data_IF_456389818078
#
_entry.id   IF_456389818078
#
_cell.length_a   1.000
_cell.length_b   1.000
_cell.length_c   1.000
_cell.angle_alpha   90.00
_cell.angle_beta   90.00
_cell.angle_gamma   90.00
#
_symmetry.space_group_name_H-M   'P 1'
#
loop_
_entity.id
_entity.type
_entity.pdbx_description
1 polymer ?
#
# COMPACT_ATOMS: atom_id res chain seq x y z
N UNK A 1 -8.62 13.90 5.39
CA UNK A 1 -9.84 13.84 5.89
C UNK A 1 -10.80 14.27 5.31
N UNK A 2 -12.26 13.96 5.74
CA UNK A 2 -13.35 14.57 4.80
C UNK A 2 -13.22 16.23 4.28
N UNK A 3 -12.95 17.49 5.59
CA UNK A 3 -12.82 18.45 4.31
C UNK A 3 -11.23 18.40 3.45
N UNK A 4 -10.57 18.19 4.22
CA UNK A 4 -9.09 18.04 2.81
C UNK A 4 -9.82 17.09 1.77
N UNK A 5 -10.73 15.69 1.56
CA UNK A 5 -11.14 15.40 0.48
C UNK A 5 -11.88 16.34 -0.16
N UNK A 6 -12.58 17.16 0.06
CA UNK A 6 -13.77 18.12 -0.47
C UNK A 6 -12.64 19.39 -0.92
N UNK A 7 -11.49 19.85 -0.51
CA UNK A 7 -11.43 21.10 -0.85
C UNK A 7 -10.45 20.16 -2.09
N UNK A 8 -9.47 19.18 -1.87
CA UNK A 8 -8.87 18.49 -2.74
C UNK A 8 -9.51 18.23 -4.05
N UNK A 9 -10.78 18.08 -4.10
CA UNK A 9 -11.48 17.29 -5.12
C UNK A 9 -11.82 18.32 -5.78
N UNK A 10 -12.45 19.14 -5.34
CA UNK A 10 -12.87 20.87 -5.87
C UNK A 10 -11.46 21.12 -6.21
N UNK A 11 -10.13 21.50 -6.03
CA UNK A 11 -9.53 22.21 -6.62
C UNK A 11 -9.10 21.20 -7.92
N UNK A 12 -8.96 19.93 -7.77
CA UNK A 12 -8.52 18.88 -8.73
C UNK A 12 -9.75 19.14 -10.42
N UNK A 13 -10.75 19.42 -9.82
CA UNK A 13 -12.21 19.49 -11.04
C UNK A 13 -12.00 20.85 -11.36
N UNK A 14 -11.88 21.97 -10.59
CA UNK A 14 -11.34 23.22 -11.53
C UNK A 14 -10.43 23.31 -12.33
N UNK A 15 -9.40 22.64 -11.99
CA UNK A 15 -7.74 22.97 -12.90
C UNK A 15 -8.24 21.84 -13.73
N UNK A 16 -8.71 20.58 -14.16
CA UNK A 16 -8.36 19.71 -14.91
C UNK A 16 -9.83 18.81 -15.09
N UNK A 17 -9.68 19.02 -16.21
CA UNK A 17 -10.52 17.99 -17.20
C UNK A 17 -10.43 16.22 -17.22
N UNK A 18 -10.51 15.60 -16.16
CA UNK A 18 -10.07 14.65 -15.86
C UNK A 18 -11.76 13.90 -15.23
N UNK A 19 -11.59 12.70 -15.18
CA UNK A 19 -12.66 11.70 -14.20
C UNK A 19 -11.45 11.54 -12.50
N UNK A 20 -12.39 11.79 -12.15
CA UNK A 20 -11.75 11.52 -10.55
C UNK A 20 -12.13 10.52 -9.69
N UNK A 21 -11.65 9.50 -9.28
CA UNK A 21 -11.56 8.63 -8.74
C UNK A 21 -11.36 8.33 -7.45
N UNK A 22 -12.18 8.35 -6.09
CA UNK A 22 -11.64 8.19 -4.99
C UNK A 22 -11.38 6.75 -4.19
N UNK A 23 -10.83 6.57 -3.50
CA UNK A 23 -9.76 5.61 -2.85
C UNK A 23 -9.82 5.45 -1.76
N UNK A 24 -10.82 4.89 -0.35
CA UNK A 24 -10.21 5.74 0.95
C UNK A 24 -10.72 3.98 2.09
N UNK A 25 -9.84 4.17 2.79
CA UNK A 25 -10.14 2.71 3.98
C UNK A 25 -10.37 3.59 5.40
N UNK A 26 -11.73 2.39 5.68
CA UNK A 26 -12.23 3.09 6.67
C UNK A 26 -11.29 2.39 8.01
N UNK A 27 -10.30 2.41 8.20
CA UNK A 27 -9.20 1.94 9.55
C UNK A 27 -9.87 3.20 10.55
N UNK A 28 -9.71 4.86 10.00
CA UNK A 28 -9.63 5.61 10.95
C UNK A 28 -11.21 6.45 11.19
N UNK A 29 -11.90 5.59 10.72
CA UNK A 29 -13.65 6.36 10.63
C UNK A 29 -13.80 7.20 10.07
N UNK A 30 -13.05 7.90 8.78
CA UNK A 30 -13.20 8.78 8.44
C UNK A 30 -13.84 8.59 7.04
N UNK A 31 -13.54 7.28 6.35
CA UNK A 31 -13.80 7.44 5.02
C UNK A 31 -15.03 7.76 4.61
N UNK A 32 -15.92 6.81 5.15
CA UNK A 32 -17.75 7.47 4.64
C UNK A 32 -17.93 8.74 4.79
N UNK A 33 -17.51 9.81 5.58
CA UNK A 33 -17.55 10.85 5.51
C UNK A 33 -16.93 11.71 4.36
N UNK A 34 -15.56 11.28 4.23
CA UNK A 34 -14.58 11.53 3.13
C UNK A 34 -15.17 11.27 1.50
N UNK A 35 -15.77 10.32 1.73
CA UNK A 35 -16.52 10.01 0.72
C UNK A 35 -17.79 10.89 0.39
N UNK A 36 -18.16 11.14 1.53
CA UNK A 36 -19.78 12.29 1.01
C UNK A 36 -19.12 13.14 0.75
N UNK A 37 -18.30 13.66 1.32
CA UNK A 37 -17.71 15.08 1.10
C UNK A 37 -16.89 15.10 -0.17
N UNK A 38 -16.64 14.23 -0.85
CA UNK A 38 -15.87 14.33 -2.23
C UNK A 38 -17.20 13.62 -3.36
N UNK A 39 -17.53 13.50 -2.78
CA UNK A 39 -19.28 13.32 -4.33
C UNK A 39 -20.09 15.06 -4.25
N UNK A 40 -19.89 15.68 -2.79
CA UNK A 40 -20.14 17.12 -3.14
C UNK A 40 -19.26 17.95 -3.86
N UNK A 41 -17.93 17.48 -3.69
CA UNK A 41 -16.92 18.22 -4.34
C UNK A 41 -17.03 18.07 -6.18
N UNK A 42 -18.04 16.86 -6.30
CA UNK A 42 -17.42 16.77 -7.74
C UNK A 42 -17.11 15.89 -8.45
N UNK A 43 -16.41 14.96 -7.11
CA UNK A 43 -16.00 13.36 -7.80
C UNK A 43 -16.39 12.38 -8.23
N UNK A 44 -15.95 11.99 -9.66
CA UNK A 44 -16.94 11.00 -10.40
C UNK A 44 -17.23 9.66 -10.36
N UNK A 45 -16.16 8.94 -8.85
CA UNK A 45 -16.03 7.65 -8.63
C UNK A 45 -15.70 7.54 -7.60
N UNK A 46 -16.04 6.40 -6.67
CA UNK A 46 -15.25 6.21 -5.04
C UNK A 46 -15.76 4.74 -5.01
N UNK A 47 -14.49 4.28 -4.80
CA UNK A 47 -14.82 2.58 -4.05
C UNK A 47 -14.93 2.12 -2.79
N UNK A 48 -15.97 1.55 -2.81
CA UNK A 48 -16.56 1.00 -1.90
C UNK A 48 -16.56 -0.38 -1.44
N UNK A 49 -16.84 -1.42 -0.15
CA UNK A 49 -16.80 -2.72 -0.14
C UNK A 49 -18.49 -3.09 0.21
N UNK A 50 -18.95 -4.37 -0.44
CA UNK A 50 -19.87 -5.05 -0.06
C UNK A 50 -20.21 -4.86 1.53
N UNK A 51 -21.44 -5.08 2.04
CA UNK A 51 -21.11 -4.03 4.01
C UNK A 51 -20.90 -5.47 4.50
N UNK A 52 -20.60 -6.71 4.46
CA UNK A 52 -20.52 -7.81 4.97
C UNK A 52 -18.59 -7.97 4.99
N UNK A 53 -18.42 -7.28 4.04
CA UNK A 53 -17.21 -7.34 3.50
C UNK A 53 -16.30 -6.06 4.07
N UNK A 54 -16.91 -5.00 5.14
CA UNK A 54 -16.42 -3.41 4.74
C UNK A 54 -15.96 -3.10 6.11
N UNK A 55 -15.55 -2.02 6.17
CA UNK A 55 -15.24 -1.28 7.27
C UNK A 55 -14.06 -1.99 8.00
N UNK A 56 -13.54 -1.34 9.38
CA UNK A 56 -12.26 -1.87 9.59
C UNK A 56 -10.99 -1.35 9.22
N UNK A 57 -10.09 -2.43 8.33
CA UNK A 57 -8.93 -2.12 7.75
C UNK A 57 -9.42 -2.26 6.14
N UNK A 58 -10.30 -2.24 5.67
CA UNK A 58 -11.13 -2.21 4.55
C UNK A 58 -11.88 -0.81 3.97
N UNK A 59 -12.85 -0.32 3.15
CA UNK A 59 -13.36 0.67 3.01
C UNK A 59 -15.33 0.72 3.72
N UNK A 60 -15.58 1.76 3.28
CA UNK A 60 -17.38 2.21 3.31
C UNK A 60 -18.10 0.84 2.79
N UNK A 61 -19.43 0.89 3.68
CA UNK A 61 -20.04 -0.23 3.02
C UNK A 61 -20.74 0.08 1.75
N UNK A 62 -21.01 -0.45 0.59
CA UNK A 62 -21.81 0.14 -0.52
C UNK A 62 -22.94 0.42 -0.42
N UNK A 63 -24.11 -0.53 0.50
CA UNK A 63 -25.41 0.06 0.90
C UNK A 63 -25.72 0.98 1.43
N UNK A 64 -24.60 1.45 2.55
CA UNK A 64 -24.70 2.57 2.97
C UNK A 64 -24.60 4.27 2.42
N UNK A 65 -23.76 3.97 1.36
CA UNK A 65 -23.91 4.38 0.52
C UNK A 65 -24.56 4.98 -0.45
N UNK A 66 -25.31 3.60 -1.49
CA UNK A 66 -25.91 4.10 -1.91
C UNK A 66 -27.46 4.14 -1.06
N UNK A 67 -27.65 3.77 -0.34
CA UNK A 67 -28.70 4.74 0.76
C UNK A 67 -28.85 5.95 0.98
N UNK A 68 -27.68 6.60 1.19
CA UNK A 68 -27.09 8.06 1.67
C UNK A 68 -27.50 8.83 0.59
N UNK A 69 -27.01 8.25 -0.90
CA UNK A 69 -27.36 8.97 -2.39
C UNK A 69 -28.56 8.80 -3.08
N UNK A 70 -29.79 7.96 -1.97
CA UNK A 70 -30.49 7.68 -2.76
C UNK A 70 -31.74 8.55 -3.19
N UNK A 71 -32.46 9.07 -4.02
CA UNK A 71 -33.12 10.39 -4.35
C UNK A 71 -32.32 12.06 -4.04
N UNK A 72 -31.21 11.49 -4.23
CA UNK A 72 -30.56 13.05 -4.07
C UNK A 72 -29.91 13.49 -5.81
N UNK A 73 -29.13 14.28 -6.08
CA UNK A 73 -28.70 14.56 -7.72
C UNK A 73 -27.59 13.76 -8.22
N UNK A 74 -27.08 12.57 -6.90
CA UNK A 74 -26.32 11.86 -6.83
C UNK A 74 -26.35 9.91 -6.74
N UNK A 75 -27.34 10.48 -7.23
CA UNK A 75 -28.21 8.76 -6.76
C UNK A 75 -27.63 8.07 -7.86
N UNK A 76 -26.95 6.82 -7.47
CA UNK A 76 -26.27 5.96 -7.77
C UNK A 76 -27.13 4.71 -8.78
N UNK A 77 -28.35 4.73 -8.73
CA UNK A 77 -29.09 4.09 -9.63
C UNK A 77 -28.73 2.88 -8.88
N UNK A 78 -28.56 2.20 -8.09
CA UNK A 78 -28.33 0.53 -7.83
C UNK A 78 -29.57 0.40 -6.68
N UNK A 79 -29.50 -0.99 -6.99
CA UNK A 79 -30.46 -1.70 -6.68
C UNK A 79 -30.24 -2.33 -5.09
N UNK A 80 -30.63 -1.32 -4.03
CA UNK A 80 -29.81 -1.76 -2.26
C UNK A 80 -30.57 -3.44 -2.56
N UNK A 81 -31.57 -4.07 -2.67
CA UNK A 81 -32.10 -4.99 -2.20
C UNK A 81 -31.02 -6.26 -3.17
N UNK A 82 -30.96 -5.85 -4.69
CA UNK A 82 -29.54 -6.46 -5.05
C UNK A 82 -28.95 -6.55 -4.19
N UNK A 83 -27.92 -5.46 -3.54
CA UNK A 83 -26.75 -5.90 -2.77
C UNK A 83 -27.06 -6.62 -1.54
N UNK A 84 -28.26 -6.21 -0.81
CA UNK A 84 -28.49 -6.72 0.16
C UNK A 84 -28.24 -8.92 -0.39
N UNK A 85 -28.47 -9.37 -0.82
CA UNK A 85 -28.53 -10.50 -1.44
C UNK A 85 -27.09 -11.33 -2.21
N UNK A 86 -26.12 -10.00 -2.41
CA UNK A 86 -24.54 -10.08 -2.39
C UNK A 86 -24.21 -10.39 -1.10
N UNK A 87 -24.20 -9.36 -0.21
CA UNK A 87 -23.81 -8.96 0.91
C UNK A 87 -24.38 -10.59 2.10
N UNK A 88 -25.52 -10.91 1.85
CA UNK A 88 -25.38 -12.34 2.62
C UNK A 88 -24.66 -13.55 2.26
N UNK A 89 -24.89 -13.33 0.78
CA UNK A 89 -23.16 -14.70 0.21
C UNK A 89 -22.78 -14.24 0.82
N UNK A 90 -21.80 -13.13 0.80
CA UNK A 90 -20.40 -13.15 1.55
C UNK A 90 -20.00 -12.81 2.87
N UNK A 91 -21.57 -12.88 3.68
CA UNK A 91 -21.73 -12.78 5.24
C UNK A 91 -21.11 -14.18 5.70
N UNK A 92 -21.48 -14.91 4.88
CA UNK A 92 -21.51 -16.49 4.79
C UNK A 92 -20.17 -16.72 4.22
N UNK A 93 -19.48 -16.44 2.97
CA UNK A 93 -18.33 -16.88 2.81
C UNK A 93 -17.28 -16.35 3.46
N UNK A 94 -17.60 -15.28 4.30
CA UNK A 94 -16.53 -14.33 5.18
C UNK A 94 -16.00 -15.37 6.35
N UNK A 95 -16.85 -16.38 6.96
CA UNK A 95 -17.07 -16.99 8.31
C UNK A 95 -15.94 -18.11 8.10
N UNK A 96 -16.06 -18.71 6.64
CA UNK A 96 -15.21 -19.36 6.31
C UNK A 96 -13.37 -19.26 6.65
N UNK A 97 -12.96 -18.28 6.91
CA UNK A 97 -12.04 -17.11 6.72
C UNK A 97 -11.41 -16.57 8.01
N UNK A 98 -12.01 -16.72 9.12
CA UNK A 98 -12.57 -16.40 10.26
C UNK A 98 -10.53 -16.34 11.05
N UNK A 99 -9.83 -17.52 10.67
CA UNK A 99 -8.53 -17.79 11.03
C UNK A 99 -7.58 -16.77 10.37
N UNK A 100 -8.13 -16.19 9.41
CA UNK A 100 -7.49 -14.68 8.61
C UNK A 100 -7.87 -13.23 9.11
N UNK A 101 -8.85 -13.20 10.24
CA UNK A 101 -9.07 -11.86 10.62
C UNK A 101 -8.30 -11.33 11.71
N UNK A 102 -8.21 -9.83 11.23
CA UNK A 102 -7.54 -9.19 12.14
C UNK A 102 -8.20 -8.62 13.56
N UNK A 103 -7.21 -8.05 14.55
CA UNK A 103 -7.88 -7.95 15.95
C UNK A 103 -8.54 -6.70 15.87
N UNK A 104 -8.85 -5.69 15.04
CA UNK A 104 -9.13 -4.35 15.16
C UNK A 104 -10.78 -4.23 15.18
N UNK A 105 -11.26 -3.79 16.28
CA UNK A 105 -12.59 -3.82 16.44
C UNK A 105 -12.70 -2.19 16.98
N UNK A 106 -13.61 -2.21 15.51
CA UNK A 106 -14.16 -0.65 15.41
C UNK A 106 -13.07 0.04 14.66
N UNK A 107 -12.41 1.54 15.23
CA UNK A 107 -11.51 2.30 14.45
C UNK A 107 -10.31 2.54 14.95
N UNK A 108 -9.01 2.25 14.89
CA UNK A 108 -7.93 2.76 14.98
C UNK A 108 -7.49 4.20 14.99
N UNK A 109 -7.58 4.96 15.98
CA UNK A 109 -7.42 6.56 15.79
C UNK A 109 -5.94 6.98 16.29
N UNK A 110 -5.04 5.75 16.63
CA UNK A 110 -3.44 5.84 16.89
C UNK A 110 -2.88 6.43 15.52
N UNK A 111 -3.74 5.96 14.39
CA UNK A 111 -3.03 6.73 12.93
C UNK A 111 -3.16 8.11 12.68
N UNK A 112 -4.44 8.64 13.21
CA UNK A 112 -5.43 9.83 13.05
C UNK A 112 -3.55 10.76 14.09
N UNK A 113 -3.12 9.97 15.36
CA UNK A 113 -2.20 10.81 15.71
C UNK A 113 -0.74 10.80 14.95
N UNK A 114 -0.48 9.40 14.99
CA UNK A 114 0.80 9.23 14.15
C UNK A 114 1.25 9.32 13.20
N UNK A 115 -0.03 9.57 12.13
CA UNK A 115 0.53 9.09 10.30
C UNK A 115 1.04 8.05 9.71
N UNK A 116 0.91 7.02 10.88
CA UNK A 116 1.55 5.82 10.45
C UNK A 116 0.64 4.89 9.90
N UNK A 117 0.63 4.00 9.08
CA UNK A 117 -0.31 3.26 8.21
C UNK A 117 -0.74 2.25 9.35
N UNK A 118 -1.96 1.08 9.28
CA UNK A 118 -2.54 0.42 10.60
C UNK A 118 -1.53 -0.94 10.34
N UNK A 119 -1.33 -1.46 8.93
CA UNK A 119 -0.59 -2.53 8.38
C UNK A 119 0.23 -2.09 8.84
N UNK A 120 1.46 -0.92 8.89
CA UNK A 120 3.15 -0.70 9.51
C UNK A 120 2.89 -0.59 10.88
N UNK A 121 2.01 -0.37 11.87
CA UNK A 121 1.79 -0.19 12.88
C UNK A 121 1.90 -1.53 13.37
N UNK A 122 0.95 -2.45 13.17
CA UNK A 122 1.23 -4.04 13.44
C UNK A 122 2.33 -4.89 13.40
N UNK A 123 2.86 -4.29 11.88
CA UNK A 123 4.18 -4.76 11.95
C UNK A 123 5.57 -4.41 12.48
N UNK A 124 5.37 -3.39 13.09
CA UNK A 124 6.70 -3.02 13.71
C UNK A 124 6.59 -3.12 15.54
N UNK A 125 5.07 -3.63 15.82
CA UNK A 125 4.82 -3.95 16.72
C UNK A 125 5.60 -5.74 16.85
N UNK A 126 4.98 -6.47 15.86
CA UNK A 126 6.05 -8.12 15.55
C UNK A 126 7.29 -7.75 15.83
N UNK A 127 8.00 -6.83 14.86
CA UNK A 127 9.20 -6.89 15.10
C UNK A 127 9.98 -6.39 16.42
N UNK A 128 9.31 -5.68 16.76
CA UNK A 128 9.97 -5.16 18.54
C UNK A 128 9.90 -6.15 19.50
N UNK A 129 8.33 -7.06 18.92
CA UNK A 129 8.68 -8.12 20.50
C UNK A 129 9.36 -8.53 19.62
N UNK A 130 9.41 -9.56 18.54
CA UNK A 130 10.60 -10.65 18.33
C UNK A 130 12.08 -10.20 18.84
N UNK A 131 12.42 -8.94 18.83
CA UNK A 131 13.45 -8.23 19.35
C UNK A 131 13.70 -8.14 20.69
N UNK A 132 12.45 -8.57 21.37
CA UNK A 132 12.62 -8.07 23.14
C UNK A 132 12.42 -6.54 23.48
N UNK A 133 11.82 -5.94 22.35
CA UNK A 133 12.24 -4.31 22.73
C UNK A 133 10.73 -3.73 22.46
N UNK A 134 9.62 -4.78 22.73
CA UNK A 134 8.55 -3.86 22.58
C UNK A 134 7.95 -2.64 23.36
N UNK A 135 8.79 -2.45 24.38
CA UNK A 135 8.85 -1.25 25.28
C UNK A 135 9.42 0.17 24.51
N UNK A 136 9.78 -0.48 23.25
CA UNK A 136 10.42 1.27 22.67
C UNK A 136 9.70 1.69 21.46
N UNK A 137 8.63 1.24 21.57
CA UNK A 137 7.69 1.72 20.08
C UNK A 137 7.37 2.73 20.50
N UNK A 138 7.05 3.38 21.40
CA UNK A 138 7.17 5.28 21.49
C UNK A 138 8.22 5.86 20.77
N UNK A 139 9.48 5.21 20.84
CA UNK A 139 10.58 5.90 20.41
C UNK A 139 10.64 5.48 18.62
N UNK A 140 10.53 4.71 18.52
CA UNK A 140 9.90 4.58 17.18
C UNK A 140 9.11 5.39 16.64
N UNK A 141 7.55 5.37 16.85
CA UNK A 141 7.06 6.19 16.57
C UNK A 141 6.99 7.77 16.42
N UNK A 142 8.12 8.06 17.42
CA UNK A 142 8.47 9.18 16.94
C UNK A 142 9.97 9.46 16.00
N UNK A 143 10.33 8.32 15.78
CA UNK A 143 11.57 8.32 14.93
C UNK A 143 11.19 8.05 13.26
N UNK A 144 9.77 7.71 13.06
CA UNK A 144 9.63 7.49 12.00
C UNK A 144 9.12 8.47 11.20
N UNK A 145 8.71 10.20 11.92
CA UNK A 145 8.31 11.46 10.95
C UNK A 145 10.09 11.76 10.67
N UNK A 146 11.22 11.79 11.51
CA UNK A 146 12.47 11.97 11.21
C UNK A 146 12.93 11.87 9.97
N UNK A 147 12.87 10.00 10.10
CA UNK A 147 13.31 9.34 8.82
C UNK A 147 12.58 9.94 7.42
N UNK A 148 11.19 9.51 7.80
CA UNK A 148 10.55 10.29 6.77
C UNK A 148 11.26 11.50 6.05
N UNK A 149 11.35 12.36 7.06
CA UNK A 149 12.06 14.07 6.18
C UNK A 149 12.99 13.96 5.85
N UNK A 150 13.93 13.01 6.43
CA UNK A 150 15.47 12.59 5.87
C UNK A 150 14.89 11.82 4.63
N UNK A 151 14.37 11.40 3.78
CA UNK A 151 13.63 10.44 2.57
C UNK A 151 13.17 11.15 2.13
N UNK A 152 12.98 12.98 1.95
CA UNK A 152 12.69 13.92 1.12
C UNK A 152 10.49 13.51 1.20
N UNK A 153 10.55 13.07 2.50
CA UNK A 153 8.81 13.09 2.77
C UNK A 153 8.15 12.45 1.93
N UNK A 154 8.50 11.16 1.66
CA UNK A 154 8.32 10.14 1.06
C UNK A 154 6.50 9.75 1.30
N UNK A 155 5.68 9.11 0.08
CA UNK A 155 4.11 8.92 1.33
C UNK A 155 4.53 7.38 1.74
N UNK A 156 4.04 7.14 3.06
CA UNK A 156 3.79 5.94 3.80
C UNK A 156 3.01 5.16 3.09
N UNK A 157 3.18 4.44 2.05
CA UNK A 157 2.38 3.74 1.52
C UNK A 157 3.58 2.18 0.80
N UNK A 158 3.26 1.21 1.14
CA UNK A 158 3.56 -0.17 0.54
C UNK A 158 4.56 0.35 -0.97
N UNK A 159 5.72 0.10 -0.86
CA UNK A 159 6.44 -0.66 0.23
C UNK A 159 7.08 0.29 1.07
N UNK A 160 7.14 1.77 0.50
CA UNK A 160 8.28 2.92 1.11
C UNK A 160 7.34 2.70 2.85
N UNK A 161 6.62 2.69 3.28
CA UNK A 161 6.11 2.28 4.89
C UNK A 161 6.95 1.61 5.44
N UNK A 162 7.26 0.18 4.81
CA UNK A 162 8.24 -0.25 5.58
C UNK A 162 9.75 -0.29 5.64
N UNK A 163 10.35 0.21 4.64
CA UNK A 163 11.29 0.96 4.18
C UNK A 163 11.75 1.76 5.79
N UNK A 164 10.77 3.18 5.54
CA UNK A 164 10.84 4.12 6.76
C UNK A 164 10.90 3.83 8.08
N UNK A 165 9.89 2.59 8.43
CA UNK A 165 9.66 1.41 9.64
C UNK A 165 10.47 0.93 9.99
N UNK A 166 11.35 0.16 9.40
CA UNK A 166 12.78 -0.53 9.51
C UNK A 166 13.43 0.39 9.66
N UNK A 167 14.10 1.58 9.17
CA UNK A 167 14.67 2.30 9.27
C UNK A 167 14.60 2.77 10.99
N UNK A 168 13.45 3.26 11.16
CA UNK A 168 13.28 3.86 12.38
C UNK A 168 13.40 2.57 13.44
N UNK A 169 12.79 1.39 13.24
CA UNK A 169 13.30 0.21 14.17
C UNK A 169 14.93 0.38 14.30
N UNK A 170 15.80 0.21 13.02
CA UNK A 170 17.21 0.47 13.35
C UNK A 170 17.79 1.56 14.47
N UNK A 171 17.51 2.70 13.72
CA UNK A 171 18.09 3.76 14.22
C UNK A 171 17.64 3.74 16.25
N UNK A 172 16.50 3.02 16.67
CA UNK A 172 16.20 3.04 18.35
C UNK A 172 16.60 2.23 18.79
N UNK A 173 16.72 0.96 17.77
CA UNK A 173 17.58 0.13 18.61
C UNK A 173 19.37 -0.08 18.65
N UNK A 174 19.81 0.61 17.92
CA UNK A 174 21.04 0.63 17.74
C UNK A 174 22.12 1.70 18.72
N UNK A 175 20.64 3.10 18.87
CA UNK A 175 21.00 3.95 19.86
C UNK A 175 21.95 4.67 18.98
N UNK A 176 21.86 5.25 17.68
CA UNK A 176 22.54 6.08 16.97
C UNK A 176 21.76 6.19 15.63
N UNK A 177 21.02 7.16 15.44
CA UNK A 177 20.43 7.41 14.05
C UNK A 177 21.58 7.10 12.72
N UNK A 178 21.14 6.18 11.99
CA UNK A 178 22.21 6.15 11.02
C UNK A 178 23.09 5.26 11.35
N UNK A 179 23.20 4.38 12.33
CA UNK A 179 24.56 3.55 12.23
C UNK A 179 24.44 2.78 11.48
N UNK A 180 23.64 2.39 11.08
CA UNK A 180 23.10 1.25 9.85
C UNK A 180 22.45 1.68 8.84
N UNK A 181 22.65 2.25 7.59
CA UNK A 181 21.66 2.13 6.93
C UNK A 181 20.97 0.83 6.04
N UNK A 182 19.39 0.57 6.37
CA UNK A 182 18.97 -0.46 5.71
C UNK A 182 18.95 -0.51 4.28
N UNK A 183 19.39 -1.45 3.21
CA UNK A 183 19.97 -1.26 2.14
C UNK A 183 18.45 -1.19 0.70
N UNK A 184 17.40 -0.94 0.97
CA UNK A 184 16.18 -0.11 0.60
C UNK A 184 16.34 1.52 0.86
N UNK A 185 17.06 1.35 2.32
CA UNK A 185 17.11 2.77 2.41
C UNK A 185 17.82 4.10 1.44
N UNK A 186 19.24 3.33 1.63
CA UNK A 186 20.35 3.61 0.71
C UNK A 186 19.50 3.42 -0.77
N UNK A 187 18.51 2.76 -1.04
CA UNK A 187 18.16 2.51 -2.32
C UNK A 187 17.15 3.92 -2.71
N UNK A 188 16.62 4.50 -1.84
CA UNK A 188 16.04 5.48 -2.25
C UNK A 188 16.61 6.89 -2.27
N UNK A 189 17.87 6.94 -1.01
CA UNK A 189 18.74 8.28 -0.84
C UNK A 189 19.15 8.22 -2.43
N UNK A 190 19.94 7.22 -3.00
CA UNK A 190 20.57 6.72 -4.53
C UNK A 190 19.64 6.79 -5.85
N UNK A 191 18.39 6.93 -5.58
CA UNK A 191 17.32 7.57 -6.38
C UNK A 191 16.89 6.04 -7.43
N UNK A 192 17.28 4.94 -6.98
CA UNK A 192 16.93 4.01 -7.38
C UNK A 192 15.58 3.33 -7.77
N UNK A 193 14.77 4.22 -6.67
CA UNK A 193 12.92 3.70 -7.01
C UNK A 193 12.57 5.31 -7.31
N UNK A 194 13.11 6.12 -7.63
CA UNK A 194 12.99 7.41 -8.42
C UNK A 194 13.13 8.78 -7.98
N UNK A 195 12.74 10.02 -7.97
CA UNK A 195 12.34 10.66 -7.29
C UNK A 195 11.52 11.33 -5.91
N UNK A 196 11.76 11.82 -5.12
CA UNK A 196 10.90 12.02 -3.90
C UNK A 196 10.19 13.69 -4.02
N UNK A 197 8.97 13.40 -2.97
CA UNK A 197 8.42 14.89 -2.81
C UNK A 197 9.22 16.66 -2.69
N UNK A 198 10.11 15.74 -2.31
CA UNK A 198 10.98 17.07 -1.54
C UNK A 198 12.71 16.37 -1.43
N UNK A 199 13.81 17.29 -1.54
CA UNK A 199 15.34 16.44 -1.54
C UNK A 199 15.53 15.71 -0.45
N UNK A 200 16.13 14.92 -0.22
CA UNK A 200 16.33 14.12 0.82
C UNK A 200 17.54 14.26 1.50
N UNK A 201 17.87 14.34 2.31
CA UNK A 201 19.15 14.41 3.60
C UNK A 201 20.30 14.17 2.68
N UNK A 202 21.16 15.46 2.25
CA UNK A 202 22.29 15.63 1.71
C UNK A 202 23.26 14.49 2.36
N UNK A 203 23.59 15.04 3.87
CA UNK A 203 24.82 14.15 4.25
C UNK A 203 24.49 12.46 4.04
N UNK A 204 23.42 11.88 4.33
CA UNK A 204 22.81 11.04 3.80
C UNK A 204 22.94 10.11 2.58
N UNK A 205 22.57 11.11 1.96
CA UNK A 205 22.77 10.89 0.16
C UNK A 205 24.41 10.54 -0.25
N UNK A 206 24.97 11.31 0.03
CA UNK A 206 26.25 11.43 0.18
C UNK A 206 27.22 10.47 0.49
N UNK A 207 26.56 9.88 2.04
CA UNK A 207 27.47 9.08 2.11
C UNK A 207 27.36 7.40 2.04
N UNK A 208 25.63 7.20 0.81
CA UNK A 208 25.42 5.89 0.38
C UNK A 208 26.39 5.77 -1.00
N UNK A 209 26.15 7.11 -1.60
CA UNK A 209 26.81 7.51 -2.69
C UNK A 209 28.20 6.68 -2.87
N UNK A 210 29.05 7.57 -1.52
CA UNK A 210 30.14 6.61 -2.14
C UNK A 210 31.19 7.82 -2.79
N UNK A 211 31.15 8.81 -3.41
CA UNK A 211 31.64 9.65 -4.35
C UNK A 211 31.08 9.44 -5.73
N UNK A 212 29.73 8.59 -5.75
CA UNK A 212 28.98 8.72 -7.33
C UNK A 212 27.87 9.40 -7.04
N UNK A 213 27.16 9.17 -8.25
CA UNK A 213 25.78 10.56 -8.37
C UNK A 213 24.59 10.09 -8.21
N UNK A 214 23.83 10.38 -7.60
CA UNK A 214 22.44 9.45 -7.73
C UNK A 214 21.94 9.58 -9.02
N UNK A 215 20.81 8.63 -8.87
CA UNK A 215 20.12 8.27 -10.25
C UNK A 215 19.09 9.17 -10.45
N UNK A 216 18.86 10.04 -11.77
CA UNK A 216 18.09 10.96 -11.62
C UNK A 216 17.25 11.15 -12.92
N UNK A 217 17.32 9.73 -13.46
CA UNK A 217 16.23 9.27 -14.76
C UNK A 217 15.50 8.70 -14.05
N UNK A 218 14.58 7.59 -15.13
CA UNK A 218 13.36 6.62 -14.59
C UNK A 218 14.40 5.54 -14.11
N UNK A 219 14.09 4.99 -13.64
CA UNK A 219 14.69 3.76 -13.52
C UNK A 219 14.67 2.63 -13.90
N UNK A 220 13.53 2.03 -14.76
CA UNK A 220 13.65 1.86 -15.93
C UNK A 220 14.18 1.96 -16.80
N UNK A 221 14.59 3.14 -17.32
CA UNK A 221 15.69 3.05 -18.66
C UNK A 221 17.12 2.70 -18.22
N UNK A 222 17.42 2.06 -17.09
CA UNK A 222 18.91 1.59 -16.69
C UNK A 222 18.60 -0.26 -16.94
N UNK A 223 17.56 -0.18 -17.11
CA UNK A 223 17.29 -1.75 -17.14
C UNK A 223 17.04 -2.23 -19.14
N UNK A 224 17.64 -3.55 -19.11
CA UNK A 224 17.93 -4.41 -20.08
C UNK A 224 16.33 -4.98 -20.49
N UNK A 225 16.01 -5.10 -21.57
CA UNK A 225 14.99 -5.70 -22.15
C UNK A 225 14.88 -7.56 -21.55
N UNK A 226 14.48 -7.96 -20.77
CA UNK A 226 14.36 -9.30 -19.80
C UNK A 226 13.43 -10.77 -20.76
N UNK A 227 12.69 -9.67 -21.64
CA UNK A 227 11.76 -11.22 -21.87
C UNK A 227 12.26 -12.81 -21.98
N UNK A 228 12.96 -12.26 -23.30
CA UNK A 228 13.31 -13.72 -24.07
C UNK A 228 14.22 -14.09 -23.23
N UNK A 229 14.87 -13.80 -22.64
CA UNK A 229 16.07 -14.65 -20.96
C UNK A 229 15.30 -14.89 -20.07
N UNK A 230 13.92 -14.94 -19.56
CA UNK A 230 13.36 -15.06 -19.39
C UNK A 230 12.40 -15.77 -19.48
N UNK A 231 11.87 -16.19 -21.11
CA UNK A 231 11.01 -17.25 -21.55
C UNK A 231 11.89 -18.21 -21.65
N UNK A 232 13.36 -18.26 -21.87
CA UNK A 232 14.35 -18.90 -22.25
C UNK A 232 14.47 -19.90 -20.70
N UNK A 233 14.58 -19.16 -19.88
CA UNK A 233 15.02 -19.93 -18.52
C UNK A 233 13.99 -20.59 -18.08
N UNK A 234 12.53 -20.09 -18.24
CA UNK A 234 11.55 -20.57 -17.30
C UNK A 234 11.21 -21.85 -18.24
N UNK A 235 11.37 -21.91 -19.36
CA UNK A 235 11.27 -23.13 -20.28
C UNK A 235 12.22 -24.16 -19.90
N UNK A 236 13.36 -24.11 -19.90
CA UNK A 236 14.42 -24.91 -19.24
C UNK A 236 14.12 -25.25 -18.39
N UNK A 237 13.76 -24.71 -16.95
CA UNK A 237 13.53 -25.17 -15.53
C UNK A 237 12.13 -25.88 -16.17
N UNK A 238 11.48 -25.69 -16.65
CA UNK A 238 10.27 -26.41 -16.71
C UNK A 238 10.57 -27.72 -17.30
N UNK A 239 11.38 -27.70 -18.64
CA UNK A 239 11.70 -29.06 -18.86
C UNK A 239 12.70 -30.05 -17.81
N UNK A 240 13.31 -29.05 -17.41
CA UNK A 240 14.57 -30.25 -16.19
C UNK A 240 13.70 -30.62 -14.59
N UNK A 241 12.63 -29.67 -14.80
CA UNK A 241 11.70 -30.55 -13.60
C UNK A 241 10.51 -30.82 -14.03
N UNK A 242 10.01 -31.42 -15.01
CA UNK A 242 8.69 -31.91 -15.35
C UNK A 242 7.43 -31.61 -14.77
N UNK A 243 7.93 -29.97 -15.39
CA UNK A 243 6.81 -28.83 -15.10
C UNK A 243 5.81 -28.98 -16.41
N UNK A 244 4.79 -29.03 -16.08
CA UNK A 244 3.44 -28.69 -17.85
C UNK A 244 3.19 -27.29 -17.43
N UNK A 245 3.53 -26.53 -18.15
CA UNK A 245 3.06 -24.75 -18.59
C UNK A 245 1.84 -24.62 -18.75
N UNK A 246 1.30 -23.72 -18.74
CA UNK A 246 -0.36 -23.54 -19.08
C UNK A 246 -0.19 -23.44 -20.91
N UNK A 247 -1.65 -23.34 -21.60
CA UNK A 247 -1.30 -23.71 -22.88
C UNK A 247 -0.82 -22.01 -23.54
N UNK A 248 -0.99 -21.28 -22.96
CA UNK A 248 -0.39 -20.21 -22.71
C UNK A 248 0.69 -19.66 -21.65
N UNK A 249 1.72 -20.42 -22.03
CA UNK A 249 3.01 -20.44 -21.78
C UNK A 249 4.28 -19.14 -21.00
N UNK A 250 3.52 -17.88 -22.00
CA UNK A 250 4.03 -16.70 -21.49
C UNK A 250 3.13 -15.97 -20.10
N UNK A 251 2.10 -16.90 -19.33
CA UNK A 251 1.85 -16.42 -18.28
C UNK A 251 1.95 -16.76 -17.19
N UNK A 252 2.51 -18.10 -17.48
CA UNK A 252 3.71 -18.65 -16.13
C UNK A 252 5.36 -17.97 -16.48
N UNK A 253 5.68 -17.72 -17.75
CA UNK A 253 6.76 -17.05 -17.50
C UNK A 253 6.91 -15.41 -16.70
N UNK A 254 5.55 -14.78 -16.99
CA UNK A 254 5.12 -13.59 -16.34
C UNK A 254 4.87 -14.22 -14.88
N UNK A 255 4.41 -14.85 -14.53
CA UNK A 255 4.52 -15.61 -12.71
C UNK A 255 5.76 -15.78 -12.74
N UNK A 256 6.51 -16.69 -13.25
CA UNK A 256 8.15 -16.69 -12.59
C UNK A 256 8.64 -15.53 -12.44
N UNK A 257 8.57 -14.38 -13.44
CA UNK A 257 9.39 -12.72 -13.63
C UNK A 257 9.16 -12.24 -12.41
N UNK A 258 7.35 -11.78 -12.11
CA UNK A 258 7.03 -11.44 -10.94
C UNK A 258 7.37 -11.67 -9.23
N UNK A 259 7.50 -13.58 -9.66
CA UNK A 259 7.65 -14.38 -8.44
C UNK A 259 8.66 -15.08 -8.25
N UNK A 260 10.11 -14.88 -8.69
CA UNK A 260 11.11 -15.98 -9.09
C UNK A 260 11.22 -17.31 -8.46
N UNK A 261 11.28 -17.55 -7.07
CA UNK A 261 11.01 -18.79 -6.57
C UNK A 261 10.17 -19.27 -6.49
N UNK A 262 8.77 -18.33 -5.96
CA UNK A 262 7.43 -18.53 -5.56
C UNK A 262 6.56 -18.94 -6.47
N UNK A 263 6.77 -17.94 -7.87
CA UNK A 263 6.30 -18.60 -8.60
C UNK A 263 6.16 -20.08 -9.53
N UNK A 264 7.75 -20.37 -9.62
CA UNK A 264 8.07 -21.27 -10.00
C UNK A 264 7.55 -22.70 -8.72
N UNK A 265 7.84 -22.40 -7.66
CA UNK A 265 7.70 -23.48 -6.91
C UNK A 265 5.77 -23.50 -6.59
N UNK A 266 5.10 -22.62 -7.18
CA UNK A 266 3.24 -22.99 -7.51
C UNK A 266 3.53 -23.62 -8.61
N UNK A 267 4.12 -23.17 -9.70
CA UNK A 267 4.28 -24.21 -10.85
C UNK A 267 4.68 -25.76 -10.95
N UNK A 268 6.05 -26.03 -9.89
CA UNK A 268 5.60 -27.51 -9.68
C UNK A 268 4.16 -28.01 -9.11
N UNK A 269 3.78 -27.26 -8.22
CA UNK A 269 2.51 -27.77 -7.48
C UNK A 269 1.01 -27.62 -8.16
N UNK A 270 1.20 -26.80 -8.99
CA UNK A 270 -0.10 -27.13 -10.14
C UNK A 270 -1.39 -27.81 -10.23
#
# INVERSE_FOLDING_TARGET
TPMAAYELVSEIKKRFEVRLHLHCHATTGMAEMALLKAIEAGVDGVDTAISSMSATYGHPATEALVATLAGTEHDTGLDILKLENIAAYFREVRKKYHAFEGQLKGYDSRILVAQVPGGMLTNLESQLKQQNAADKLDQVLAEIPRVREDLGFIPLVTPTSQIVGTQAVLNVLTGERYKTIAKETAGILKGEYGHTPVPVNAALQARVLEGGAPVTCRPADLLKPELAELEADVRRQAQEKGITLAGNAIDDVLTVALFPQIGLKFLENR
#
